data_IF_907273601069
#
_entry.id   IF_907273601069
#
_cell.length_a   1.000
_cell.length_b   1.000
_cell.length_c   1.000
_cell.angle_alpha   90.00
_cell.angle_beta   90.00
_cell.angle_gamma   90.00
#
_symmetry.space_group_name_H-M   'P 1'
#
loop_
_entity.id
_entity.type
_entity.pdbx_description
1 polymer ?
#
# COMPACT_ATOMS: atom_id res chain seq x y z
N UNK A 1 49.44 36.82 -39.10
CA UNK A 1 48.47 36.25 -40.18
C UNK A 1 49.63 35.16 -41.13
N UNK A 2 48.76 34.72 -42.11
CA UNK A 2 47.49 33.66 -41.85
C UNK A 2 48.01 32.23 -41.38
N UNK A 3 47.08 31.52 -41.84
CA UNK A 3 46.68 29.82 -41.99
C UNK A 3 47.43 28.95 -42.80
N UNK A 4 47.92 28.05 -41.93
CA UNK A 4 48.11 26.73 -42.60
C UNK A 4 48.14 25.46 -42.39
N UNK A 5 47.31 24.34 -42.81
CA UNK A 5 47.28 22.91 -42.19
C UNK A 5 46.59 22.44 -43.53
N UNK A 6 46.54 20.89 -43.76
CA UNK A 6 47.44 19.44 -43.46
C UNK A 6 48.12 18.97 -43.75
N UNK A 7 48.82 18.23 -43.56
CA UNK A 7 49.45 16.94 -44.34
C UNK A 7 49.59 15.82 -43.68
N UNK A 8 49.12 14.56 -44.27
CA UNK A 8 49.24 12.93 -43.83
C UNK A 8 50.10 12.48 -43.75
N UNK A 9 50.72 11.45 -43.24
CA UNK A 9 51.55 10.59 -43.20
C UNK A 9 50.94 9.25 -43.36
N UNK A 10 51.61 8.23 -44.33
CA UNK A 10 50.94 7.11 -44.59
C UNK A 10 51.96 5.78 -43.84
N UNK A 11 51.64 4.84 -43.05
CA UNK A 11 52.30 3.69 -42.38
C UNK A 11 53.05 2.56 -42.91
N UNK A 12 54.36 2.38 -41.50
CA UNK A 12 55.19 1.25 -41.67
C UNK A 12 54.95 0.12 -42.04
N UNK A 13 55.32 -0.84 -42.31
CA UNK A 13 55.55 -1.84 -42.61
C UNK A 13 56.49 -2.68 -41.30
N UNK A 14 56.67 -4.64 -41.42
CA UNK A 14 57.05 -4.96 -40.21
C UNK A 14 58.66 -5.80 -40.58
N UNK A 15 58.94 -6.09 -39.02
CA UNK A 15 60.25 -6.95 -38.81
C UNK A 15 60.23 -7.16 -37.48
N UNK A 16 60.54 -8.31 -36.30
CA UNK A 16 61.64 -9.48 -36.35
C UNK A 16 63.12 -8.76 -35.65
N UNK A 17 63.11 -9.31 -34.57
CA UNK A 17 63.04 -10.49 -33.48
C UNK A 17 63.94 -10.01 -32.08
N UNK A 18 64.23 -10.71 -31.29
CA UNK A 18 63.03 -11.29 -30.58
C UNK A 18 62.99 -10.95 -28.97
N UNK A 19 63.26 -11.48 -28.08
CA UNK A 19 64.38 -12.78 -27.42
C UNK A 19 63.47 -12.99 -25.75
N UNK A 20 62.99 -14.09 -25.61
CA UNK A 20 62.63 -14.68 -24.23
C UNK A 20 62.66 -13.56 -23.09
N UNK A 21 62.17 -13.91 -21.34
CA UNK A 21 61.38 -15.27 -21.42
C UNK A 21 61.00 -15.01 -19.94
N UNK A 22 59.41 -16.03 -19.54
CA UNK A 22 58.76 -16.64 -18.42
C UNK A 22 57.71 -15.07 -18.12
N UNK A 23 56.72 -15.45 -17.85
CA UNK A 23 55.91 -16.67 -17.63
C UNK A 23 54.30 -17.00 -17.65
N UNK A 24 53.72 -17.41 -17.98
CA UNK A 24 51.80 -17.29 -17.42
C UNK A 24 51.49 -18.71 -16.57
N UNK A 25 50.54 -18.12 -15.73
CA UNK A 25 49.88 -18.82 -14.96
C UNK A 25 48.42 -18.34 -15.45
N UNK A 26 47.67 -19.41 -16.02
CA UNK A 26 46.74 -19.38 -16.41
C UNK A 26 45.92 -20.83 -15.59
N UNK A 27 44.81 -20.61 -14.75
CA UNK A 27 44.04 -21.75 -14.37
C UNK A 27 42.55 -21.35 -14.59
N UNK A 28 41.86 -22.29 -15.32
CA UNK A 28 40.39 -21.54 -15.10
C UNK A 28 39.95 -22.82 -14.09
N UNK A 29 38.98 -21.96 -13.29
CA UNK A 29 37.87 -23.47 -12.89
C UNK A 29 36.77 -22.60 -13.07
N UNK A 30 35.12 -23.43 -13.25
CA UNK A 30 35.22 -25.17 -12.93
C UNK A 30 33.84 -25.04 -12.27
N UNK A 31 32.78 -25.74 -13.20
CA UNK A 31 31.70 -25.16 -12.74
C UNK A 31 31.40 -26.94 -11.85
N UNK A 32 31.58 -26.76 -10.13
CA UNK A 32 30.99 -27.27 -9.43
C UNK A 32 29.46 -27.82 -9.44
N UNK A 33 28.67 -28.88 -9.68
CA UNK A 33 27.52 -29.41 -9.81
C UNK A 33 27.24 -29.99 -8.64
N UNK A 34 27.08 -29.75 -7.58
CA UNK A 34 26.34 -30.80 -6.40
C UNK A 34 25.05 -31.15 -6.40
N UNK A 35 25.37 -32.27 -7.09
CA UNK A 35 24.56 -33.25 -7.03
C UNK A 35 24.32 -34.43 -6.18
N UNK A 36 23.24 -34.30 -5.08
CA UNK A 36 22.81 -35.28 -4.17
C UNK A 36 21.83 -35.92 -4.09
N UNK A 37 21.71 -37.76 -4.61
CA UNK A 37 20.92 -37.69 -4.82
C UNK A 37 20.52 -39.02 -3.93
N UNK A 38 19.43 -39.48 -3.01
CA UNK A 38 18.59 -40.13 -1.45
C UNK A 38 19.12 -41.45 -1.83
N UNK A 39 19.56 -42.02 -0.65
CA UNK A 39 18.95 -43.60 -0.25
C UNK A 39 18.83 -43.56 1.24
N UNK A 40 17.45 -43.36 2.19
CA UNK A 40 16.83 -44.79 1.98
C UNK A 40 17.28 -46.26 2.65
N UNK A 41 16.47 -45.50 4.25
CA UNK A 41 16.34 -47.10 4.78
C UNK A 41 15.06 -46.84 5.58
N UNK A 42 13.97 -47.78 5.01
CA UNK A 42 13.00 -48.25 5.33
C UNK A 42 12.60 -49.22 6.63
N UNK A 43 11.96 -49.18 7.73
CA UNK A 43 11.79 -50.02 8.87
C UNK A 43 10.64 -49.26 9.84
N UNK A 44 9.27 -49.99 9.30
CA UNK A 44 7.91 -49.73 11.00
C UNK A 44 7.22 -48.73 11.08
N UNK A 45 6.52 -49.14 10.85
CA UNK A 45 4.76 -48.79 11.56
C UNK A 45 4.65 -49.73 13.13
N UNK A 46 3.64 -49.40 13.68
CA UNK A 46 2.67 -50.23 13.80
C UNK A 46 1.34 -49.22 14.04
N UNK A 47 0.52 -49.70 13.40
CA UNK A 47 -1.08 -49.23 13.20
C UNK A 47 -1.56 -48.67 14.71
N UNK A 48 -2.42 -47.24 14.83
CA UNK A 48 -3.06 -47.37 15.67
C UNK A 48 -4.28 -46.08 15.45
N UNK A 49 -5.24 -46.91 14.99
CA UNK A 49 -6.95 -46.24 15.38
C UNK A 49 -7.36 -44.66 15.20
N UNK A 50 -8.25 -43.96 14.78
CA UNK A 50 -9.04 -42.95 14.75
C UNK A 50 -9.69 -42.83 16.20
N UNK A 51 -10.55 -41.73 16.83
CA UNK A 51 -11.70 -42.16 16.48
C UNK A 51 -12.41 -40.53 15.98
N UNK A 52 -13.38 -40.65 15.12
CA UNK A 52 -14.57 -39.04 14.84
C UNK A 52 -15.35 -39.14 15.81
N UNK A 53 -16.01 -37.70 15.73
CA UNK A 53 -16.93 -37.25 15.66
C UNK A 53 -17.69 -36.29 15.26
N UNK A 54 -18.63 -36.78 14.18
CA UNK A 54 -19.46 -35.62 13.71
C UNK A 54 -20.44 -35.19 14.66
N UNK A 55 -20.60 -33.65 14.79
CA UNK A 55 -22.38 -33.27 14.76
C UNK A 55 -22.21 -32.28 13.63
N UNK A 56 -23.31 -32.30 12.68
CA UNK A 56 -23.45 -31.49 11.80
C UNK A 56 -25.27 -31.16 11.29
N UNK A 57 -25.86 -30.15 12.61
CA UNK A 57 -26.97 -29.74 11.74
C UNK A 57 -27.30 -28.26 12.16
N UNK A 58 -27.62 -27.06 11.18
CA UNK A 58 -28.74 -26.84 10.56
C UNK A 58 -29.84 -26.55 11.07
N UNK A 59 -30.73 -25.23 11.38
CA UNK A 59 -31.71 -25.01 11.15
C UNK A 59 -31.68 -23.47 10.69
N UNK A 60 -32.45 -23.06 10.12
CA UNK A 60 -32.71 -21.37 9.04
C UNK A 60 -33.00 -20.03 9.18
N UNK A 61 -32.72 -19.75 8.81
CA UNK A 61 -33.51 -18.03 8.16
C UNK A 61 -34.74 -18.23 7.10
N UNK A 62 -36.23 -17.52 8.13
CA UNK A 62 -37.04 -17.19 7.07
C UNK A 62 -36.80 -15.84 6.55
N UNK A 63 -37.69 -15.86 5.05
CA UNK A 63 -38.01 -14.47 4.79
C UNK A 63 -38.67 -14.51 3.95
N UNK A 64 -39.78 -13.38 3.96
CA UNK A 64 -41.48 -13.36 3.78
C UNK A 64 -41.68 -11.86 4.02
N UNK A 65 -41.93 -11.28 3.08
CA UNK A 65 -42.91 -9.63 2.73
C UNK A 65 -44.13 -9.58 2.44
N UNK A 66 -44.96 -9.02 3.12
CA UNK A 66 -46.90 -8.95 2.75
C UNK A 66 -46.90 -7.07 3.01
N UNK A 67 -48.00 -6.76 2.39
CA UNK A 67 -47.76 -5.25 2.94
C UNK A 67 -49.51 -5.15 3.87
N UNK A 68 -49.46 -4.07 4.45
CA UNK A 68 -50.89 -3.19 4.85
C UNK A 68 -52.18 -3.47 5.69
N UNK A 69 -52.05 -2.99 6.53
CA UNK A 69 -53.49 -1.99 6.45
C UNK A 69 -53.30 -1.15 7.22
N UNK A 70 -54.10 -0.21 7.39
CA UNK A 70 -54.45 1.19 8.37
C UNK A 70 -55.47 1.04 9.25
N UNK A 71 -55.44 1.59 10.66
CA UNK A 71 -56.32 1.99 11.02
C UNK A 71 -55.51 3.50 12.12
N UNK A 72 -56.75 4.25 12.20
CA UNK A 72 -56.80 5.64 12.44
C UNK A 72 -57.85 5.66 13.72
N UNK A 73 -57.40 6.55 14.48
CA UNK A 73 -57.95 7.63 15.54
C UNK A 73 -57.46 8.73 15.84
N UNK A 74 -58.23 9.67 16.61
CA UNK A 74 -58.04 10.63 16.37
C UNK A 74 -57.94 11.75 17.44
N UNK A 75 -57.67 12.76 18.05
CA UNK A 75 -57.96 14.18 18.14
C UNK A 75 -59.05 14.22 19.37
N UNK A 76 -58.69 15.27 20.60
CA UNK A 76 -57.65 16.64 20.38
C UNK A 76 -57.28 17.33 21.09
N UNK A 77 -57.03 18.51 20.58
CA UNK A 77 -55.84 19.60 21.46
C UNK A 77 -56.70 20.62 22.33
N UNK A 78 -56.16 21.13 23.67
CA UNK A 78 -56.55 22.08 23.92
C UNK A 78 -55.70 23.52 23.52
N UNK A 79 -56.05 24.57 24.45
CA UNK A 79 -55.31 25.56 23.56
C UNK A 79 -54.39 26.39 24.59
N UNK A 80 -53.10 27.00 24.50
CA UNK A 80 -52.34 27.58 25.01
C UNK A 80 -52.57 28.85 26.10
N UNK A 81 -51.56 28.31 27.54
CA UNK A 81 -51.24 29.82 28.30
C UNK A 81 -49.45 29.97 28.43
N UNK A 82 -49.34 31.31 28.01
CA UNK A 82 -47.69 31.55 27.89
C UNK A 82 -47.12 31.73 29.68
N UNK A 83 -46.22 31.50 30.32
CA UNK A 83 -45.22 32.40 31.19
C UNK A 83 -43.95 32.97 30.29
N UNK A 84 -43.93 33.78 30.88
CA UNK A 84 -42.61 34.71 30.17
C UNK A 84 -41.28 34.36 31.30
N UNK A 85 -40.32 34.64 30.65
CA UNK A 85 -38.70 34.65 31.31
C UNK A 85 -37.83 35.33 30.27
N UNK A 86 -37.13 36.17 30.99
CA UNK A 86 -36.14 36.92 30.22
C UNK A 86 -34.55 36.67 29.68
N UNK A 87 -34.15 37.20 28.72
CA UNK A 87 -32.90 36.17 28.06
C UNK A 87 -31.69 36.31 28.70
N UNK A 88 -30.87 34.93 28.10
CA UNK A 88 -29.74 35.44 28.30
C UNK A 88 -28.95 34.78 27.02
N UNK A 89 -28.40 35.52 26.55
CA UNK A 89 -27.66 35.36 24.79
C UNK A 89 -26.98 34.23 24.73
N UNK A 90 -27.10 32.39 24.24
CA UNK A 90 -26.00 31.76 23.98
C UNK A 90 -24.67 32.38 23.47
N UNK A 91 -23.48 32.33 23.72
CA UNK A 91 -22.59 33.21 22.39
C UNK A 91 -22.29 32.33 21.55
N UNK A 92 -22.13 32.60 20.30
CA UNK A 92 -22.13 32.46 19.24
C UNK A 92 -21.52 31.24 18.64
N UNK A 93 -21.43 29.73 18.14
CA UNK A 93 -21.12 29.09 18.24
C UNK A 93 -19.72 29.79 17.06
N UNK A 94 -18.33 29.46 17.23
CA UNK A 94 -17.23 29.47 16.49
C UNK A 94 -17.26 28.69 15.66
N UNK A 95 -17.70 29.45 14.67
CA UNK A 95 -18.03 28.41 12.55
C UNK A 95 -16.64 27.89 12.64
N UNK A 96 -16.70 26.74 12.20
CA UNK A 96 -15.63 25.91 12.06
C UNK A 96 -14.96 26.55 10.71
N UNK A 97 -14.26 27.02 10.23
CA UNK A 97 -13.28 27.21 9.41
C UNK A 97 -13.19 26.23 8.78
N UNK A 98 -13.98 26.85 7.62
CA UNK A 98 -14.26 25.85 5.90
C UNK A 98 -12.76 26.00 5.86
N UNK A 99 -12.47 24.27 4.88
CA UNK A 99 -11.15 24.07 4.41
C UNK A 99 -10.77 24.71 3.30
N UNK A 100 -9.68 25.71 3.35
CA UNK A 100 -9.06 26.93 2.68
C UNK A 100 -8.38 25.92 1.68
N UNK A 101 -9.05 25.67 0.33
CA UNK A 101 -8.72 24.97 -0.98
C UNK A 101 -7.99 25.73 -1.58
N UNK A 102 -6.74 26.15 -1.75
CA UNK A 102 -5.44 27.00 -2.24
C UNK A 102 -6.05 27.10 -3.24
N UNK A 103 -5.42 28.40 -3.64
CA UNK A 103 -4.98 29.02 -5.13
C UNK A 103 -4.15 27.79 -5.46
N UNK A 104 -5.27 27.23 -7.07
CA UNK A 104 -4.17 26.20 -7.54
C UNK A 104 -4.79 24.91 -7.50
N UNK A 105 -5.61 24.26 -6.28
CA UNK A 105 -5.91 23.27 -6.32
C UNK A 105 -4.83 22.58 -5.27
N UNK A 106 -3.78 23.02 -4.64
CA UNK A 106 -2.85 22.94 -3.29
C UNK A 106 -3.81 22.59 -2.41
N UNK A 107 -3.29 21.56 -0.96
CA UNK A 107 -4.22 21.57 -0.09
C UNK A 107 -3.12 21.85 0.95
N UNK A 108 -3.08 23.17 1.90
CA UNK A 108 -2.02 23.08 2.47
C UNK A 108 -2.20 22.24 3.90
N UNK A 109 -0.70 22.04 4.73
CA UNK A 109 -0.92 21.92 5.69
C UNK A 109 -1.06 22.63 6.75
N UNK A 110 -2.08 22.80 8.09
CA UNK A 110 -2.31 23.42 9.18
C UNK A 110 -0.55 23.51 10.14
N UNK A 111 0.14 25.03 9.66
CA UNK A 111 1.30 24.81 10.42
C UNK A 111 1.31 24.85 12.07
N UNK A 112 0.04 24.95 12.58
CA UNK A 112 -0.35 24.95 14.38
C UNK A 112 -0.16 23.05 13.88
N UNK A 113 -1.21 22.72 13.75
CA UNK A 113 -1.38 20.89 13.90
C UNK A 113 0.04 20.30 13.57
N UNK A 114 0.51 20.67 12.75
CA UNK A 114 2.21 19.90 12.05
C UNK A 114 2.87 20.40 13.45
N UNK A 115 3.08 21.60 13.71
CA UNK A 115 4.00 21.91 14.73
C UNK A 115 3.71 21.17 16.23
N UNK A 116 2.46 20.68 16.18
CA UNK A 116 1.93 20.12 17.40
C UNK A 116 2.60 19.14 17.35
N UNK A 117 1.91 18.26 16.14
CA UNK A 117 1.93 16.56 16.25
C UNK A 117 3.68 16.37 16.20
N UNK A 118 4.54 17.31 15.99
CA UNK A 118 6.31 17.68 15.70
C UNK A 118 6.58 17.57 17.03
N UNK A 119 6.12 18.46 17.84
CA UNK A 119 6.02 18.99 19.14
C UNK A 119 6.04 17.38 20.04
N UNK A 120 4.98 16.81 19.99
CA UNK A 120 4.35 16.29 20.95
C UNK A 120 5.51 14.86 20.45
N UNK A 121 5.71 14.65 18.66
CA UNK A 121 6.43 13.12 18.32
C UNK A 121 8.20 13.70 19.32
N UNK A 122 8.53 14.62 19.36
CA UNK A 122 9.67 15.34 19.87
C UNK A 122 9.95 14.66 21.43
N UNK A 123 8.50 14.68 22.24
CA UNK A 123 8.34 14.33 23.54
C UNK A 123 8.10 12.91 23.83
N UNK A 124 7.43 11.75 22.50
CA UNK A 124 7.01 10.88 22.46
C UNK A 124 8.59 9.75 22.94
N UNK A 125 8.64 9.54 24.36
CA UNK A 125 9.69 8.71 24.62
C UNK A 125 9.81 7.20 23.70
N UNK A 126 10.89 6.86 23.60
CA UNK A 126 10.93 5.61 23.07
C UNK A 126 10.96 4.19 23.84
N UNK A 127 10.32 3.39 23.63
CA UNK A 127 10.10 2.01 24.38
C UNK A 127 9.65 1.12 23.62
N UNK A 128 10.74 0.15 22.77
CA UNK A 128 11.33 -0.32 21.31
C UNK A 128 10.98 -1.70 22.09
N UNK A 129 10.05 -2.46 21.50
CA UNK A 129 10.14 -4.06 21.69
C UNK A 129 11.76 -4.51 21.75
N UNK A 130 12.06 -5.39 22.95
CA UNK A 130 13.24 -6.11 22.91
C UNK A 130 13.21 -7.40 22.50
N UNK A 131 12.18 -8.31 21.95
CA UNK A 131 11.91 -9.19 20.75
C UNK A 131 12.02 -9.24 19.65
N UNK A 132 12.20 -8.24 19.12
CA UNK A 132 12.10 -7.68 17.66
C UNK A 132 13.14 -7.80 16.62
N UNK A 133 12.69 -8.04 15.18
CA UNK A 133 13.58 -8.25 14.51
C UNK A 133 14.10 -6.76 13.76
N UNK A 134 15.18 -6.66 12.75
CA UNK A 134 15.83 -5.00 12.74
C UNK A 134 15.57 -4.69 11.50
N UNK A 135 14.16 -5.05 10.74
CA UNK A 135 13.40 -3.82 9.79
C UNK A 135 12.59 -2.97 10.53
N UNK A 136 13.40 -1.39 9.95
CA UNK A 136 12.64 -0.31 10.26
C UNK A 136 11.16 0.11 9.98
N UNK A 137 10.24 -0.83 10.33
CA UNK A 137 8.67 -0.97 9.99
C UNK A 137 8.09 -1.30 11.37
N UNK A 138 6.67 -0.63 11.14
CA UNK A 138 5.61 -1.40 11.26
C UNK A 138 4.76 -1.66 10.16
N UNK A 139 3.67 -2.30 10.43
CA UNK A 139 2.65 -2.52 9.59
C UNK A 139 0.94 -2.50 10.19
N UNK A 140 0.04 -2.24 8.80
CA UNK A 140 -1.33 -2.01 9.45
C UNK A 140 -1.91 -3.11 8.21
N UNK A 141 -2.06 -4.71 9.25
CA UNK A 141 -2.74 -5.59 8.34
C UNK A 141 -4.73 -5.35 8.14
N UNK A 142 -4.68 -5.62 6.73
CA UNK A 142 -6.04 -5.09 6.40
C UNK A 142 -7.03 -5.83 5.64
N UNK A 143 -8.18 -5.64 5.93
CA UNK A 143 -9.10 -6.40 4.67
C UNK A 143 -9.78 -5.63 3.39
N UNK A 144 -10.35 -6.69 2.91
CA UNK A 144 -11.57 -5.82 2.15
C UNK A 144 -12.53 -5.22 2.65
N UNK A 145 -12.85 -4.50 2.13
CA UNK A 145 -14.36 -3.67 2.89
C UNK A 145 -15.57 -3.67 1.74
N UNK A 146 -15.43 -2.78 0.37
CA UNK A 146 -16.20 -2.85 -0.48
C UNK A 146 -15.20 -2.56 -1.89
N UNK A 147 -16.43 -2.42 -2.84
CA UNK A 147 -15.62 -1.80 -3.82
C UNK A 147 -16.36 -1.04 -4.51
N UNK A 148 -15.89 0.36 -4.95
CA UNK A 148 -16.72 1.72 -5.68
C UNK A 148 -16.15 2.08 -7.37
N UNK A 149 -16.75 2.86 -8.21
CA UNK A 149 -16.55 3.41 -9.24
C UNK A 149 -16.46 4.92 -8.66
N UNK A 150 -15.84 5.26 -7.69
CA UNK A 150 -15.54 6.47 -6.82
C UNK A 150 -13.97 6.92 -6.20
N UNK A 151 -13.52 8.32 -5.96
CA UNK A 151 -12.33 8.42 -5.42
C UNK A 151 -12.38 9.96 -5.02
N UNK A 152 -12.04 9.69 -3.90
CA UNK A 152 -12.62 11.21 -2.88
C UNK A 152 -10.99 11.93 -3.21
N UNK A 153 -9.69 11.88 -3.80
CA UNK A 153 -8.65 12.03 -4.17
C UNK A 153 -8.76 13.30 -5.18
N UNK A 154 -8.94 12.38 -6.46
CA UNK A 154 -8.89 12.52 -8.17
C UNK A 154 -10.46 13.17 -8.55
N UNK A 155 -11.45 12.59 -7.77
CA UNK A 155 -12.75 13.11 -8.12
C UNK A 155 -13.45 13.55 -7.24
N UNK A 156 -13.75 14.44 -5.99
CA UNK A 156 -13.96 14.45 -5.19
C UNK A 156 -15.01 15.34 -5.20
N UNK A 157 -15.98 14.73 -4.39
CA UNK A 157 -17.39 15.06 -4.79
C UNK A 157 -18.59 14.41 -5.81
N UNK A 158 -18.01 13.48 -6.70
CA UNK A 158 -18.43 12.76 -7.69
C UNK A 158 -18.99 11.68 -7.68
N UNK A 159 -19.49 10.74 -7.06
CA UNK A 159 -19.66 9.48 -7.50
C UNK A 159 -20.12 8.56 -8.93
N UNK A 160 -19.04 7.62 -8.89
CA UNK A 160 -19.22 6.95 -10.54
C UNK A 160 -18.02 7.96 -10.99
N UNK A 161 -17.35 8.50 -10.79
CA UNK A 161 -16.42 9.58 -11.78
C UNK A 161 -15.10 8.75 -11.63
N UNK A 162 -15.15 7.29 -11.50
CA UNK A 162 -13.85 7.06 -11.36
C UNK A 162 -14.28 5.51 -11.69
N UNK A 163 -12.96 4.82 -12.39
CA UNK A 163 -12.95 3.36 -12.31
C UNK A 163 -13.30 2.51 -10.92
N UNK A 164 -13.77 0.84 -11.17
CA UNK A 164 -13.56 0.23 -9.89
C UNK A 164 -12.44 0.36 -8.72
N UNK A 165 -12.61 1.04 -7.81
CA UNK A 165 -11.67 1.08 -6.63
C UNK A 165 -12.03 -0.08 -6.25
N UNK A 166 -11.22 -1.33 -5.17
CA UNK A 166 -11.28 -1.53 -4.04
C UNK A 166 -10.43 -1.35 -3.25
N UNK A 167 -11.62 -1.48 -2.17
CA UNK A 167 -11.21 -0.53 -0.87
C UNK A 167 -10.69 -1.32 0.65
N UNK A 168 -9.79 -0.85 1.04
CA UNK A 168 -9.41 -1.13 2.59
C UNK A 168 -9.24 -0.30 3.80
N UNK A 169 -9.39 -0.51 4.83
CA UNK A 169 -9.20 0.76 5.71
C UNK A 169 -10.36 1.04 6.04
N UNK A 170 -10.77 2.74 6.23
CA UNK A 170 -12.14 2.94 6.65
C UNK A 170 -13.39 2.49 5.82
N UNK A 171 -14.18 2.03 6.17
CA UNK A 171 -15.19 1.28 5.97
C UNK A 171 -16.46 2.30 5.40
N UNK A 172 -16.32 3.73 5.45
CA UNK A 172 -17.37 5.01 5.17
C UNK A 172 -16.92 5.26 4.17
N UNK A 173 -15.33 5.15 4.15
CA UNK A 173 -14.91 6.16 2.28
C UNK A 173 -16.06 6.12 1.05
N UNK A 174 -15.92 6.93 0.56
CA UNK A 174 -16.62 7.10 -0.96
C UNK A 174 -16.48 8.67 -1.55
N UNK A 175 -16.61 8.74 -2.33
CA UNK A 175 -16.47 9.92 -3.47
C UNK A 175 -16.51 11.28 -2.83
N UNK A 176 -17.26 11.23 -1.24
CA UNK A 176 -17.40 12.78 -0.67
C UNK A 176 -16.79 12.56 0.54
N UNK A 177 -15.71 11.85 0.76
CA UNK A 177 -14.88 11.94 2.05
C UNK A 177 -13.91 13.13 2.37
N UNK A 178 -14.21 13.81 2.83
CA UNK A 178 -13.26 14.51 3.60
C UNK A 178 -12.27 14.04 4.49
N UNK A 179 -11.15 14.86 5.28
CA UNK A 179 -10.48 14.87 5.94
C UNK A 179 -10.69 14.48 7.59
N UNK A 180 -11.76 15.07 7.90
CA UNK A 180 -12.48 15.26 8.72
C UNK A 180 -13.66 13.78 8.95
N UNK A 181 -13.49 13.53 8.02
CA UNK A 181 -14.82 12.61 7.70
C UNK A 181 -13.89 11.43 8.31
N UNK A 182 -12.67 10.98 8.16
CA UNK A 182 -12.11 9.99 8.42
C UNK A 182 -11.35 9.72 10.03
N UNK A 183 -11.55 10.97 10.67
CA UNK A 183 -12.01 10.99 12.31
C UNK A 183 -12.91 11.37 12.46
N UNK A 184 -14.53 11.37 12.01
CA UNK A 184 -15.75 11.06 12.81
C UNK A 184 -16.12 9.59 12.83
N UNK A 185 -15.90 8.85 11.36
CA UNK A 185 -16.32 7.55 10.70
C UNK A 185 -15.00 6.56 10.76
N UNK A 186 -14.52 6.23 12.57
CA UNK A 186 -13.36 5.75 12.62
C UNK A 186 -13.64 4.46 12.54
N UNK A 187 -14.54 3.53 11.76
CA UNK A 187 -14.28 1.76 11.59
C UNK A 187 -13.61 1.86 10.61
N UNK A 188 -12.66 0.77 11.04
CA UNK A 188 -11.30 -0.13 9.85
C UNK A 188 -11.77 -1.43 9.77
N UNK A 189 -11.10 -1.85 8.70
CA UNK A 189 -10.75 -3.27 7.96
C UNK A 189 -9.52 -3.48 8.80
N UNK A 190 -8.41 -2.61 8.92
CA UNK A 190 -7.25 -2.75 9.23
C UNK A 190 -7.34 -3.06 10.84
N UNK A 191 -5.91 -3.96 11.37
CA UNK A 191 -5.41 -4.12 12.72
C UNK A 191 -3.93 -3.12 12.09
N UNK A 192 -4.03 -1.97 13.35
CA UNK A 192 -4.54 -1.59 14.69
C UNK A 192 -5.81 -0.99 14.04
N UNK A 193 -6.98 -1.04 14.71
CA UNK A 193 -8.61 -0.54 14.56
C UNK A 193 -8.01 1.08 15.21
N UNK A 194 -6.87 1.80 15.50
CA UNK A 194 -6.53 3.05 14.99
C UNK A 194 -5.83 3.93 14.24
N UNK A 195 -6.15 2.73 12.63
CA UNK A 195 -5.31 3.35 11.73
C UNK A 195 -6.94 3.74 11.12
N UNK A 196 -7.11 4.41 10.98
CA UNK A 196 -8.64 5.23 10.64
C UNK A 196 -8.41 5.83 8.85
N UNK A 197 -7.25 5.37 8.19
CA UNK A 197 -6.76 5.92 6.75
C UNK A 197 -7.78 5.19 5.86
N UNK A 198 -7.81 5.76 4.91
CA UNK A 198 -8.50 4.93 3.23
C UNK A 198 -7.20 4.90 2.34
N UNK A 199 -7.57 3.60 1.82
CA UNK A 199 -6.51 2.94 1.30
C UNK A 199 -7.56 2.22 -0.28
N UNK A 200 -6.99 2.58 -1.34
CA UNK A 200 -7.49 1.64 -2.61
C UNK A 200 -6.43 1.63 -3.60
N UNK A 201 -6.58 0.75 -4.43
CA UNK A 201 -6.40 0.35 -5.75
C UNK A 201 -7.33 -0.36 -6.60
N UNK A 202 -7.30 -0.41 -8.00
CA UNK A 202 -8.06 -0.57 -9.29
C UNK A 202 -8.32 -1.90 -9.13
N UNK A 203 -9.75 -1.86 -8.88
CA UNK A 203 -10.47 -3.75 -8.63
C UNK A 203 -9.67 -4.58 -10.01
N UNK A 204 -9.12 -5.96 -9.24
CA UNK A 204 -8.26 -6.48 -10.49
C UNK A 204 -9.63 -7.27 -11.11
N UNK A 205 -9.88 -7.90 -11.95
CA UNK A 205 -10.91 -8.98 -12.92
C UNK A 205 -9.91 -10.07 -13.86
N UNK A 206 -10.89 -11.37 -13.71
CA UNK A 206 -10.26 -12.16 -14.38
C UNK A 206 -10.76 -12.14 -15.89
N UNK A 207 -9.56 -12.36 -16.96
CA UNK A 207 -10.05 -11.67 -17.93
C UNK A 207 -11.13 -12.80 -18.99
N UNK A 208 -11.13 -13.85 -18.76
CA UNK A 208 -12.44 -14.39 -19.09
C UNK A 208 -13.45 -14.79 -18.67
N UNK A 209 -14.17 -14.60 -17.32
CA UNK A 209 -15.16 -14.43 -16.60
C UNK A 209 -15.43 -13.31 -16.14
N UNK A 210 -14.32 -12.16 -16.49
CA UNK A 210 -15.28 -10.69 -15.80
C UNK A 210 -15.56 -10.87 -14.71
N UNK A 211 -15.18 -11.55 -13.72
CA UNK A 211 -15.36 -11.51 -12.16
C UNK A 211 -13.97 -11.03 -11.52
N UNK A 212 -14.75 -9.57 -10.26
CA UNK A 212 -13.56 -9.46 -9.74
C UNK A 212 -13.15 -10.55 -8.98
N UNK A 213 -11.64 -10.23 -8.75
CA UNK A 213 -10.56 -10.77 -7.53
C UNK A 213 -10.78 -10.18 -6.60
N UNK A 214 -10.92 -10.12 -5.87
CA UNK A 214 -10.62 -9.18 -4.57
C UNK A 214 -9.43 -9.85 -3.32
N UNK A 215 -8.75 -8.67 -2.90
CA UNK A 215 -8.00 -9.21 -2.06
C UNK A 215 -8.12 -9.71 -0.98
N UNK A 216 -7.36 -10.98 -1.00
CA UNK A 216 -7.53 -11.91 0.15
C UNK A 216 -6.44 -11.53 1.96
N UNK A 217 -5.74 -10.55 1.33
CA UNK A 217 -5.01 -9.65 2.49
C UNK A 217 -4.91 -8.52 1.64
N UNK A 218 -4.40 -7.39 2.62
CA UNK A 218 -3.85 -6.05 1.95
C UNK A 218 -3.24 -5.73 3.25
N UNK A 219 -1.91 -5.65 3.32
CA UNK A 219 -0.84 -5.00 4.33
C UNK A 219 -0.44 -3.72 3.73
N UNK A 220 -0.56 -2.47 4.94
CA UNK A 220 0.23 -1.51 4.35
C UNK A 220 1.23 -1.55 5.43
N UNK A 221 2.58 -1.91 5.05
CA UNK A 221 3.68 -1.68 5.26
C UNK A 221 4.36 0.39 5.52
N UNK A 222 4.23 0.53 7.00
CA UNK A 222 5.28 1.74 7.06
C UNK A 222 6.07 1.55 7.63
N UNK A 223 7.28 1.96 6.62
CA UNK A 223 8.66 1.65 6.87
C UNK A 223 9.77 2.68 6.18
N UNK A 224 11.12 2.54 6.80
CA UNK A 224 12.55 3.27 6.46
C UNK A 224 13.22 2.30 5.35
N UNK A 225 12.94 3.01 4.07
CA UNK A 225 13.64 2.38 2.86
C UNK A 225 15.17 2.56 2.89
N UNK A 226 16.09 2.82 3.71
CA UNK A 226 17.11 2.99 3.99
C UNK A 226 18.11 2.29 5.13
N UNK A 227 19.13 2.99 5.38
CA UNK A 227 20.44 1.71 5.86
C UNK A 227 20.17 2.43 7.48
N UNK A 228 19.73 3.93 7.51
CA UNK A 228 19.69 4.96 8.77
C UNK A 228 18.10 4.83 9.03
N UNK A 229 17.50 5.48 10.14
CA UNK A 229 16.02 6.29 10.15
C UNK A 229 16.74 7.68 10.74
N UNK A 230 17.86 8.25 10.65
CA UNK A 230 18.16 9.76 11.70
C UNK A 230 16.67 10.91 10.61
N UNK A 231 16.21 11.55 11.44
CA UNK A 231 15.55 12.57 10.64
C UNK A 231 14.16 12.06 10.28
N UNK A 232 13.74 10.96 11.07
CA UNK A 232 12.11 10.46 10.28
C UNK A 232 11.32 10.81 11.38
N UNK A 233 10.46 11.39 10.46
CA UNK A 233 9.28 12.54 11.23
C UNK A 233 7.71 11.70 10.81
N UNK A 234 6.58 11.10 11.68
CA UNK A 234 5.55 10.77 11.59
C UNK A 234 4.71 10.90 10.20
N UNK A 235 3.94 10.63 9.53
CA UNK A 235 3.25 11.21 8.89
C UNK A 235 1.95 12.46 9.06
N UNK A 236 2.15 13.40 8.38
CA UNK A 236 1.14 14.27 9.08
C UNK A 236 -0.52 13.86 8.79
N UNK A 237 -1.26 14.14 9.81
CA UNK A 237 -2.66 13.48 9.35
C UNK A 237 -3.18 13.98 8.31
N UNK A 238 -4.06 13.51 6.87
CA UNK A 238 -5.09 14.28 6.12
C UNK A 238 -3.98 14.58 4.87
N UNK A 239 -2.53 13.06 4.70
CA UNK A 239 -2.01 13.42 3.77
C UNK A 239 -2.80 12.51 2.67
N UNK A 240 -2.51 13.11 1.28
CA UNK A 240 -3.13 12.34 0.23
C UNK A 240 -2.05 11.75 -0.80
N UNK A 241 -1.63 10.74 -0.80
CA UNK A 241 -0.70 10.24 -2.62
C UNK A 241 -1.45 9.00 -3.12
N UNK A 242 -0.69 9.16 -4.59
CA UNK A 242 -0.86 8.57 -5.42
C UNK A 242 0.54 7.84 -5.81
N UNK A 243 0.87 6.10 -5.58
CA UNK A 243 2.14 5.75 -6.28
C UNK A 243 1.54 4.72 -7.79
N UNK A 244 1.82 4.56 -8.60
CA UNK A 244 1.76 3.95 -9.98
C UNK A 244 0.66 4.92 -11.14
N UNK A 245 0.94 4.44 -11.73
CA UNK A 245 -0.24 5.16 -13.18
C UNK A 245 -1.45 4.58 -13.66
N UNK A 246 -2.38 4.88 -13.64
CA UNK A 246 -3.71 4.65 -14.32
C UNK A 246 -3.51 4.61 -15.67
N UNK A 247 -2.88 5.77 -16.03
CA UNK A 247 -2.74 5.94 -17.64
C UNK A 247 -1.49 5.46 -18.01
N UNK A 248 -0.81 4.38 -17.15
CA UNK A 248 0.34 3.29 -18.12
C UNK A 248 -0.69 2.02 -18.88
N UNK A 249 -0.35 1.88 -19.91
CA UNK A 249 -0.30 1.04 -21.03
C UNK A 249 0.60 0.21 -21.55
N UNK A 250 1.75 -0.20 -21.06
CA UNK A 250 2.55 -0.70 -21.28
C UNK A 250 2.81 -2.21 -20.73
N UNK A 251 3.20 -3.47 -21.91
CA UNK A 251 3.34 -4.77 -21.34
C UNK A 251 3.98 -5.17 -19.47
N UNK A 252 3.73 -6.23 -19.08
CA UNK A 252 4.57 -6.55 -18.04
C UNK A 252 4.91 -8.07 -18.11
N UNK A 253 6.20 -8.41 -18.98
CA UNK A 253 6.27 -9.38 -18.62
C UNK A 253 7.36 -9.66 -17.89
N UNK A 254 7.98 -10.98 -17.81
CA UNK A 254 8.93 -11.74 -17.12
C UNK A 254 9.55 -10.93 -16.11
N UNK A 255 9.67 -10.65 -14.87
CA UNK A 255 11.16 -9.78 -14.59
C UNK A 255 10.61 -8.06 -14.56
N UNK A 256 9.78 -7.68 -15.06
CA UNK A 256 9.48 -6.09 -15.53
C UNK A 256 9.44 -5.53 -14.49
N UNK A 257 9.38 -4.05 -13.86
CA UNK A 257 9.26 -3.09 -12.76
C UNK A 257 7.64 -3.17 -12.85
N UNK A 258 6.94 -3.07 -11.55
CA UNK A 258 5.72 -3.13 -11.52
C UNK A 258 4.71 -4.29 -12.27
N UNK A 259 5.40 -5.98 -12.31
CA UNK A 259 4.78 -7.01 -12.26
C UNK A 259 4.26 -7.61 -11.19
N UNK A 260 2.92 -8.51 -11.34
CA UNK A 260 2.82 -9.27 -10.43
C UNK A 260 3.33 -10.29 -10.21
N UNK A 261 3.23 -11.18 -9.20
CA UNK A 261 4.26 -12.25 -9.06
C UNK A 261 3.50 -13.42 -8.03
N UNK A 262 4.20 -14.43 -8.14
CA UNK A 262 3.17 -15.62 -7.14
C UNK A 262 4.56 -15.30 -5.65
N UNK A 263 3.53 -15.65 -4.76
CA UNK A 263 3.86 -16.14 -2.93
C UNK A 263 3.42 -16.74 -2.31
N UNK A 264 4.38 -18.01 -1.86
CA UNK A 264 3.97 -18.46 -0.53
C UNK A 264 4.86 -18.58 0.59
N UNK A 265 5.05 -18.74 1.66
CA UNK A 265 5.90 -19.79 2.64
C UNK A 265 6.74 -20.87 1.75
N UNK A 266 8.14 -20.41 1.23
CA UNK A 266 8.14 -21.73 0.63
C UNK A 266 9.24 -21.02 -0.95
N UNK A 267 10.71 -22.35 -0.67
CA UNK A 267 11.32 -21.77 -2.33
C UNK A 267 10.28 -22.11 -3.33
N UNK A 268 10.45 -21.16 -4.56
CA UNK A 268 9.75 -21.25 -5.61
C UNK A 268 10.02 -19.74 -6.89
N UNK A 269 9.69 -20.11 -7.90
CA UNK A 269 9.34 -19.23 -8.70
C UNK A 269 8.63 -17.77 -8.59
N UNK A 270 9.03 -16.66 -8.19
CA UNK A 270 8.09 -15.52 -8.46
C UNK A 270 7.45 -15.16 -9.29
N UNK A 271 7.54 -15.46 -10.50
CA UNK A 271 6.63 -15.77 -11.89
C UNK A 271 5.97 -16.83 -11.92
N UNK A 272 5.65 -17.30 -11.01
CA UNK A 272 4.83 -18.84 -11.25
C UNK A 272 4.93 -20.05 -11.91
N UNK A 273 4.69 -21.02 -12.57
CA UNK A 273 4.79 -22.18 -12.92
C UNK A 273 4.69 -21.55 -14.79
N UNK A 274 4.07 -21.15 -15.36
CA UNK A 274 3.69 -20.57 -16.63
C UNK A 274 3.66 -19.14 -16.60
N UNK A 275 2.96 -18.11 -17.38
CA UNK A 275 2.22 -17.16 -17.97
C UNK A 275 0.84 -17.14 -18.80
N UNK A 276 0.29 -16.10 -18.62
CA UNK A 276 -1.32 -16.24 -19.34
C UNK A 276 -0.97 -15.78 -20.32
N UNK A 277 -0.88 -15.94 -22.15
CA UNK A 277 -1.42 -16.28 -23.14
C UNK A 277 -0.66 -14.99 -23.82
N UNK A 278 -0.89 -13.91 -23.58
CA UNK A 278 -0.02 -12.58 -23.78
C UNK A 278 1.16 -12.13 -22.77
N UNK A 279 1.45 -13.27 -22.07
CA UNK A 279 2.76 -12.80 -21.11
C UNK A 279 2.83 -12.04 -20.18
N UNK A 280 1.62 -11.52 -19.74
CA UNK A 280 1.24 -10.40 -18.77
C UNK A 280 1.54 -10.32 -17.93
N UNK A 281 0.90 -11.86 -17.26
CA UNK A 281 0.39 -12.43 -15.93
C UNK A 281 1.04 -13.55 -15.75
N UNK A 282 1.47 -14.25 -14.05
CA UNK A 282 2.22 -15.20 -13.80
C UNK A 282 0.76 -16.16 -13.86
N UNK A 283 1.33 -17.50 -13.46
CA UNK A 283 0.27 -18.15 -13.36
C UNK A 283 1.07 -19.06 -12.01
N UNK A 284 0.45 -19.02 -11.03
CA UNK A 284 1.11 -19.72 -9.68
C UNK A 284 0.52 -21.20 -9.73
N UNK A 285 1.47 -21.84 -8.86
CA UNK A 285 1.48 -23.39 -8.77
C UNK A 285 1.30 -23.53 -7.45
N UNK A 286 -0.04 -24.51 -7.11
CA UNK A 286 0.01 -24.59 -5.12
C UNK A 286 1.27 -24.95 -4.44
N UNK A 287 1.61 -23.88 -3.31
CA UNK A 287 0.37 -23.09 -2.74
C UNK A 287 0.02 -21.65 -3.20
N UNK A 288 1.19 -21.55 -4.07
CA UNK A 288 1.14 -19.95 -4.16
C UNK A 288 0.05 -19.24 -4.71
N UNK A 289 -0.06 -17.72 -4.84
CA UNK A 289 -1.29 -17.06 -5.09
C UNK A 289 -1.13 -15.90 -6.03
N UNK A 290 -1.32 -15.22 -6.48
CA UNK A 290 -0.76 -13.67 -7.19
C UNK A 290 -0.91 -12.64 -6.12
N UNK A 291 0.24 -11.91 -5.82
CA UNK A 291 0.43 -10.83 -5.04
C UNK A 291 1.09 -9.70 -5.86
N UNK A 292 0.83 -8.57 -5.52
CA UNK A 292 1.53 -7.52 -5.79
C UNK A 292 2.19 -6.36 -5.08
N UNK A 293 3.25 -5.40 -5.50
CA UNK A 293 4.03 -4.82 -4.12
C UNK A 293 3.67 -3.39 -4.42
N UNK A 294 3.58 -2.34 -3.83
CA UNK A 294 3.10 -1.06 -4.49
C UNK A 294 3.79 0.40 -3.16
N UNK A 295 5.12 0.30 -3.58
CA UNK A 295 5.71 1.31 -2.84
C UNK A 295 5.36 3.41 -2.96
N UNK A 296 5.33 3.76 -2.23
CA UNK A 296 5.21 5.19 -1.88
C UNK A 296 6.39 6.39 -1.89
N UNK A 297 6.97 6.96 -2.07
CA UNK A 297 7.76 8.30 -1.66
C UNK A 297 7.48 7.87 -0.24
N UNK A 298 9.23 8.36 0.40
CA UNK A 298 9.59 8.53 1.47
C UNK A 298 9.89 10.06 2.12
N UNK A 299 9.99 11.02 1.25
CA UNK A 299 9.77 12.21 1.45
C UNK A 299 8.50 13.32 1.20
N UNK A 300 8.62 14.81 1.87
CA UNK A 300 7.29 15.04 2.03
C UNK A 300 7.55 16.68 1.92
N UNK A 301 7.03 17.62 1.28
CA UNK A 301 7.72 19.00 1.09
C UNK A 301 7.31 19.88 2.55
N UNK A 302 6.94 19.59 2.93
CA UNK A 302 6.41 19.91 4.62
C UNK A 302 5.63 21.04 4.80
N UNK A 303 4.53 20.95 3.43
CA UNK A 303 3.85 22.01 3.29
C UNK A 303 2.46 21.99 2.75
N UNK A 304 2.25 20.52 2.10
CA UNK A 304 1.07 20.67 1.79
C UNK A 304 0.46 19.10 1.90
N UNK A 305 -0.70 18.68 2.43
CA UNK A 305 -1.37 17.51 2.14
C UNK A 305 -1.68 17.18 1.22
N UNK A 306 -2.10 18.04 0.35
CA UNK A 306 -1.99 17.50 -1.33
C UNK A 306 -1.88 18.50 -2.21
N UNK A 307 -1.40 18.06 -3.43
CA UNK A 307 -1.39 18.33 -4.66
C UNK A 307 -2.23 18.57 -5.90
N UNK A 308 -2.00 19.61 -6.64
CA UNK A 308 -3.26 19.17 -7.93
C UNK A 308 -3.25 18.18 -9.22
N UNK A 309 -1.85 16.93 -8.84
CA UNK A 309 -1.86 15.92 -9.11
C UNK A 309 -1.19 14.55 -8.34
N UNK A 310 -1.41 14.88 -7.11
CA UNK A 310 -1.68 13.74 -5.80
C UNK A 310 0.00 13.63 -5.80
N UNK A 311 1.50 14.07 -6.12
CA UNK A 311 2.57 13.78 -6.48
C UNK A 311 2.86 14.62 -6.19
N UNK A 312 3.20 15.90 -7.09
CA UNK A 312 3.99 16.78 -6.88
C UNK A 312 4.82 17.42 -5.34
N UNK A 313 3.60 17.41 -4.17
CA UNK A 313 4.18 16.88 -2.52
C UNK A 313 5.29 16.63 -2.21
N UNK A 314 5.33 15.02 -2.88
CA UNK A 314 6.41 13.98 -2.25
C UNK A 314 6.95 13.24 -2.94
N UNK A 315 8.33 12.20 -2.80
CA UNK A 315 9.32 12.27 -3.82
C UNK A 315 9.62 10.92 -3.02
N UNK A 316 10.57 10.57 -3.63
CA UNK A 316 11.53 9.59 -3.22
C UNK A 316 12.84 9.97 -3.25
N UNK A 317 13.37 9.76 -1.90
CA UNK A 317 14.64 10.43 -1.51
C UNK A 317 15.57 9.33 -1.63
N UNK A 318 17.21 9.55 -1.65
CA UNK A 318 18.18 8.75 -2.29
C UNK A 318 18.66 7.67 -0.71
N UNK A 319 19.57 7.34 -1.29
CA UNK A 319 19.79 5.88 0.37
C UNK A 319 20.63 7.08 1.34
N UNK A 320 20.46 8.45 1.36
CA UNK A 320 21.34 9.35 2.69
C UNK A 320 20.58 10.12 2.91
N UNK A 321 19.57 11.28 1.51
CA UNK A 321 18.91 12.17 2.00
C UNK A 321 17.55 12.56 1.62
N UNK A 322 16.68 12.90 1.87
CA UNK A 322 15.69 13.49 0.73
C UNK A 322 15.92 14.87 -0.02
N UNK A 323 15.51 15.00 -1.30
CA UNK A 323 15.83 16.42 -1.94
C UNK A 323 15.07 17.55 -1.10
N UNK A 324 16.06 18.77 -1.94
CA UNK A 324 15.55 19.74 -1.01
C UNK A 324 14.17 20.51 -0.93
N UNK A 325 13.35 19.89 -2.09
CA UNK A 325 12.46 20.29 -2.54
C UNK A 325 11.07 19.32 -1.17
N UNK A 326 11.92 18.09 -1.25
CA UNK A 326 11.19 17.59 0.15
C UNK A 326 11.84 17.28 1.05
N UNK A 327 12.10 17.90 2.25
CA UNK A 327 13.15 18.48 3.33
C UNK A 327 12.31 17.12 4.53
N UNK A 328 11.27 17.23 4.64
CA UNK A 328 10.62 15.74 5.61
C UNK A 328 10.23 14.95 5.16
N UNK A 329 11.45 13.68 5.84
CA UNK A 329 11.58 12.44 5.86
C UNK A 329 10.35 11.79 6.53
N UNK A 330 9.79 11.46 5.60
CA UNK A 330 8.65 10.42 6.09
C UNK A 330 8.65 8.59 6.30
N UNK A 331 7.93 8.16 7.09
CA UNK A 331 7.83 6.79 6.56
C UNK A 331 7.34 6.34 4.94
N UNK A 332 7.97 5.50 4.47
CA UNK A 332 7.16 4.93 3.22
C UNK A 332 6.37 3.91 3.49
N UNK A 333 5.08 4.40 2.15
CA UNK A 333 3.66 3.31 2.63
C UNK A 333 4.39 2.42 1.60
N UNK A 334 4.24 0.80 1.74
CA UNK A 334 3.89 -0.08 0.81
C UNK A 334 3.22 -0.96 1.10
N UNK A 335 1.94 -1.08 -0.42
CA UNK A 335 0.94 -1.91 0.26
C UNK A 335 1.60 -3.55 -0.20
N UNK A 336 1.03 -4.01 0.22
CA UNK A 336 1.73 -5.38 0.08
C UNK A 336 0.67 -6.48 0.15
N UNK A 337 -0.17 -6.64 -1.14
CA UNK A 337 -1.33 -6.78 -1.59
C UNK A 337 -1.77 -8.75 -2.03
N UNK A 338 -2.08 -8.99 -1.10
CA UNK A 338 -2.84 -10.48 -1.80
C UNK A 338 -3.88 -10.69 -2.15
N UNK A 339 -3.84 -11.34 -3.42
CA UNK A 339 -5.20 -12.29 -3.77
C UNK A 339 -5.44 -13.83 -3.84
N UNK A 340 -6.37 -13.86 -3.74
CA UNK A 340 -6.58 -15.50 -3.92
C UNK A 340 -6.66 -16.35 -4.94
N UNK A 341 -6.55 -15.01 -6.00
CA UNK A 341 -6.36 -15.90 -7.67
C UNK A 341 -4.92 -16.41 -7.45
N UNK A 342 -5.00 -17.61 -8.86
CA UNK A 342 -3.91 -17.96 -9.10
C UNK A 342 -3.54 -17.98 -10.61
N UNK A 343 -3.75 -17.06 -11.27
CA UNK A 343 -3.39 -16.84 -12.40
C UNK A 343 -4.37 -17.91 -13.65
N UNK A 344 -4.80 -17.48 -14.93
CA UNK A 344 -5.16 -18.49 -15.81
C UNK A 344 -4.96 -17.75 -17.11
N UNK A 345 -4.82 -18.79 -18.19
CA UNK A 345 -4.20 -18.30 -19.13
C UNK A 345 -4.71 -17.48 -20.18
N UNK A 346 -6.33 -16.77 -19.54
CA UNK A 346 -6.86 -15.37 -20.49
C UNK A 346 -6.09 -14.23 -19.56
N UNK A 347 -5.33 -14.88 -17.85
CA UNK A 347 -5.04 -13.73 -17.83
C UNK A 347 -5.58 -12.56 -16.81
N UNK A 348 -5.32 -11.13 -16.82
CA UNK A 348 -6.22 -10.76 -15.95
C UNK A 348 -6.18 -9.39 -16.15
N UNK A 349 -7.03 -8.31 -16.14
CA UNK A 349 -7.58 -7.04 -16.52
C UNK A 349 -7.45 -5.99 -15.48
N UNK A 350 -7.24 -4.78 -15.17
CA UNK A 350 -7.18 -3.93 -14.20
C UNK A 350 -8.39 -3.01 -14.64
N UNK A 351 -9.50 -2.53 -13.62
CA UNK A 351 -10.62 -1.20 -13.75
C UNK A 351 -10.00 -0.24 -14.19
N UNK A 352 -8.73 0.52 -14.41
CA UNK A 352 -8.00 1.25 -14.78
C UNK A 352 -7.36 0.76 -16.34
N UNK A 353 -7.46 -0.42 -16.69
CA UNK A 353 -7.31 -0.72 -18.43
C UNK A 353 -8.58 -1.78 -18.75
N UNK A 354 -9.88 -1.44 -18.99
CA UNK A 354 -10.49 -2.51 -18.76
C UNK A 354 -10.53 -3.60 -20.09
N UNK A 355 -9.47 -2.41 -21.42
CA UNK A 355 -9.14 -3.18 -22.65
C UNK A 355 -7.85 -4.06 -22.28
N UNK A 356 -7.08 -3.23 -21.60
CA UNK A 356 -5.31 -3.49 -22.05
C UNK A 356 -5.36 -4.60 -20.83
N UNK A 357 -4.43 -5.66 -21.74
CA UNK A 357 -4.32 -7.09 -20.81
C UNK A 357 -3.47 -6.56 -19.90
N UNK A 358 -2.63 -5.78 -19.52
CA UNK A 358 -1.33 -5.36 -18.94
C UNK A 358 -1.50 -4.92 -17.64
N UNK A 359 -0.63 -5.08 -16.39
CA UNK A 359 0.04 -4.78 -15.18
C UNK A 359 -0.05 -3.41 -14.94
N UNK A 360 0.42 -2.49 -15.82
CA UNK A 360 1.25 -1.40 -15.81
C UNK A 360 0.02 -0.50 -15.24
N UNK A 361 -1.05 -0.26 -15.20
CA UNK A 361 -2.04 0.30 -14.91
C UNK A 361 -2.43 0.20 -13.24
N UNK A 362 -1.76 -0.67 -12.54
CA UNK A 362 -2.07 -0.65 -11.46
C UNK A 362 -0.95 0.89 -10.65
N UNK A 363 -2.04 1.49 -9.50
CA UNK A 363 -1.82 2.20 -8.75
C UNK A 363 -2.48 1.40 -7.38
N UNK A 364 -2.15 2.91 -6.43
CA UNK A 364 -2.69 3.14 -5.23
C UNK A 364 -2.73 4.02 -4.61
N UNK A 365 -3.73 4.49 -3.69
CA UNK A 365 -4.05 5.55 -3.06
C UNK A 365 -4.11 5.65 -1.69
N UNK A 366 -3.38 6.25 -1.24
CA UNK A 366 -3.50 6.13 0.67
C UNK A 366 -4.32 7.67 0.71
N UNK A 367 -5.39 7.89 1.83
CA UNK A 367 -5.53 8.67 2.26
C UNK A 367 -5.32 8.95 3.77
N UNK A 368 -4.27 9.41 4.37
CA UNK A 368 -4.11 9.22 5.74
C UNK A 368 -4.56 9.51 6.75
N UNK A 369 -4.93 8.72 7.65
CA UNK A 369 -5.65 9.25 9.05
C UNK A 369 -5.45 8.39 10.41
N UNK A 370 -4.63 8.46 11.21
CA UNK A 370 -4.12 7.58 12.40
C UNK A 370 -4.42 8.97 13.81
N UNK A 371 -4.77 7.85 14.75
CA UNK A 371 -4.26 8.10 16.23
C UNK A 371 -3.17 8.69 16.55
N UNK A 372 -2.81 10.27 16.12
CA UNK A 372 -1.40 10.83 16.18
C UNK A 372 -0.39 10.84 17.37
N UNK A 373 -1.44 9.83 18.64
CA UNK A 373 -0.26 9.46 19.54
C UNK A 373 0.43 8.13 19.65
N UNK A 374 -0.43 7.30 18.76
CA UNK A 374 -0.28 5.95 18.24
C UNK A 374 0.44 5.81 17.38
N UNK A 375 0.54 6.58 16.28
CA UNK A 375 1.18 6.63 14.83
C UNK A 375 2.88 7.33 15.80
N UNK A 376 2.69 8.60 16.26
CA UNK A 376 4.00 9.05 17.01
C UNK A 376 4.78 7.66 17.94
N UNK A 377 4.27 7.06 18.53
CA UNK A 377 4.84 6.36 18.99
C UNK A 377 5.43 4.91 18.37
N UNK A 378 4.67 4.26 17.38
CA UNK A 378 4.74 3.56 16.05
C UNK A 378 5.90 3.71 15.53
N UNK A 379 6.09 5.26 14.82
CA UNK A 379 7.20 5.84 14.13
C UNK A 379 8.33 6.19 15.44
N UNK A 380 8.46 6.27 16.65
CA UNK A 380 9.72 6.23 17.53
C UNK A 380 9.72 4.98 17.39
N UNK A 381 9.56 4.21 17.94
CA UNK A 381 9.54 2.67 18.77
C UNK A 381 10.24 1.77 17.54
N UNK A 382 9.01 1.87 16.27
CA UNK A 382 9.94 1.01 15.04
C UNK A 382 11.02 1.13 14.12
N UNK A 383 9.78 2.25 13.62
CA UNK A 383 11.10 2.99 12.90
C UNK A 383 12.55 3.65 13.11
N UNK A 384 12.31 4.46 14.38
CA UNK A 384 13.40 5.47 14.35
C UNK A 384 14.63 4.08 15.20
N UNK A 385 14.11 3.26 16.10
CA UNK A 385 14.93 2.71 16.64
C UNK A 385 15.54 1.26 15.82
N UNK A 386 14.64 1.38 14.21
CA UNK A 386 15.02 0.00 13.62
C UNK A 386 14.40 -1.31 14.09
N UNK A 387 13.23 -1.30 14.78
CA UNK A 387 12.91 -2.51 14.91
C UNK A 387 11.82 -3.34 14.32
N UNK A 388 11.59 -4.57 13.75
CA UNK A 388 10.29 -4.62 13.43
C UNK A 388 9.25 -5.21 14.09
N UNK A 389 7.86 -4.60 13.86
CA UNK A 389 6.52 -4.23 14.86
C UNK A 389 5.47 -4.95 13.94
N UNK A 390 4.45 -5.82 13.90
CA UNK A 390 3.42 -6.06 13.89
C UNK A 390 2.44 -5.20 14.01
N UNK A 391 1.23 -5.64 13.70
CA UNK A 391 0.04 -4.49 13.73
C UNK A 391 -0.08 -4.08 15.35
N UNK A 392 -0.07 -4.68 16.05
CA UNK A 392 -0.07 -3.70 17.59
C UNK A 392 1.09 -3.14 18.07
N UNK A 393 1.99 -2.94 17.57
CA UNK A 393 3.23 -2.14 17.51
C UNK A 393 4.20 -2.63 18.49
N UNK A 394 4.44 -3.45 18.55
CA UNK A 394 5.24 -4.49 19.40
C UNK A 394 5.31 -6.24 18.61
N UNK A 395 6.44 -6.14 18.57
CA UNK A 395 6.44 -8.21 18.34
C UNK A 395 7.36 -8.91 19.14
N UNK A 396 6.81 -9.67 20.05
CA UNK A 396 7.36 -10.69 20.54
C UNK A 396 7.57 -11.93 20.32
N UNK A 397 7.60 -12.49 19.19
CA UNK A 397 7.45 -13.38 18.34
C UNK A 397 8.63 -13.11 16.88
N UNK A 398 9.56 -12.20 17.01
CA UNK A 398 10.35 -12.33 15.84
C UNK A 398 12.10 -13.36 16.48
N UNK A 399 11.66 -14.61 16.47
CA UNK A 399 12.95 -15.49 16.58
C UNK A 399 13.58 -15.57 15.56
#
# INVERSE_FOLDING_TARGET
MPSSAPIEPTPPGPGRHARRSRGLAVAAAGVAVVLIAGAAVWANRPDTAEPSQDVAANLPLPSGTSSATAAAASVPTPGARKPSVSASAPGKPSAAAKPVVARGGWIPVDPAVWNEQVAAFKKTKADPPVNAGNLPEFRADCKYSHRKPDDPIVAPGLPGASHMHSFVGNKAVDAHTTAEDLTKFTATTCKPTVDHSAYWVPTLYEAATKKPAETTGFRVYYRSLRNNSKGIMPIPNGLRMIAGDAKKKVPTPRGAQGQFYCAFYGPGDIDGYARSDNGNWPICGEPASLHFMLQFPDCWDGKHLDSPNHKDHVAFGNNESCPASHPVRIPALTFDIAYGAKGTKAGYYLSSDPDGKSASSMHGDAFVMWDSKALNQRVRNCIAQRRTCNNDGYDPFSY
#
